data_IF_326504415570
#
_entry.id   IF_326504415570
#
_cell.length_a   1.000
_cell.length_b   1.000
_cell.length_c   1.000
_cell.angle_alpha   90.00
_cell.angle_beta   90.00
_cell.angle_gamma   90.00
#
_symmetry.space_group_name_H-M   'P 1'
#
loop_
_entity.id
_entity.type
_entity.pdbx_description
1 polymer ?
#
# COMPACT_ATOMS: atom_id res chain seq x y z
N UNK A 1 -21.95 23.37 -1.58
CA UNK A 1 -21.34 22.03 -1.32
C UNK A 1 -22.25 21.09 -1.98
N UNK A 2 -21.47 20.90 -3.83
CA UNK A 2 -22.16 19.58 -4.17
C UNK A 2 -22.33 18.26 -3.61
N UNK A 3 -23.84 17.89 -3.73
CA UNK A 3 -23.74 16.41 -2.93
C UNK A 3 -22.81 15.22 -3.46
N UNK A 4 -22.16 14.87 -2.65
CA UNK A 4 -21.30 13.61 -2.80
C UNK A 4 -21.96 12.54 -3.54
N UNK A 5 -22.12 12.20 -4.78
CA UNK A 5 -22.36 10.96 -5.45
C UNK A 5 -21.77 9.71 -4.86
N UNK A 6 -22.54 9.06 -4.68
CA UNK A 6 -22.31 7.31 -4.18
C UNK A 6 -20.88 6.80 -4.86
N UNK A 7 -20.91 7.48 -5.98
CA UNK A 7 -19.45 6.60 -7.25
C UNK A 7 -18.10 7.15 -6.29
N UNK A 8 -18.42 9.01 -5.90
CA UNK A 8 -17.58 9.52 -5.71
C UNK A 8 -16.65 9.14 -4.47
N UNK A 9 -17.56 8.02 -3.51
CA UNK A 9 -17.09 7.94 -2.08
C UNK A 9 -16.32 6.92 -1.84
N UNK A 10 -16.18 6.09 -2.65
CA UNK A 10 -15.21 4.94 -2.88
C UNK A 10 -13.91 5.25 -3.47
N UNK A 11 -13.74 5.85 -4.90
CA UNK A 11 -12.87 6.55 -5.19
C UNK A 11 -12.10 7.68 -3.78
N UNK A 12 -12.73 8.59 -3.16
CA UNK A 12 -12.10 9.23 -2.58
C UNK A 12 -11.81 8.16 -1.19
N UNK A 13 -12.35 7.37 -0.99
CA UNK A 13 -12.06 6.61 0.71
C UNK A 13 -10.77 6.26 -0.03
N UNK A 14 -10.73 5.36 -0.85
CA UNK A 14 -9.43 4.54 -1.90
C UNK A 14 -8.35 5.62 -1.56
N UNK A 15 -8.53 6.59 -2.37
CA UNK A 15 -7.65 7.65 -2.85
C UNK A 15 -6.99 8.16 -1.32
N UNK A 16 -7.63 8.26 -0.19
CA UNK A 16 -7.33 8.64 1.06
C UNK A 16 -6.53 8.08 1.81
N UNK A 17 -6.74 6.20 1.45
CA UNK A 17 -5.61 5.49 2.57
C UNK A 17 -4.57 5.31 1.07
N UNK A 18 -4.48 5.58 -0.10
CA UNK A 18 -3.32 5.48 -1.07
C UNK A 18 -2.40 6.97 -1.02
N UNK A 19 -2.91 7.61 -0.50
CA UNK A 19 -2.52 8.87 -0.45
C UNK A 19 -1.55 8.53 1.22
N UNK A 20 -2.04 7.89 1.78
CA UNK A 20 -1.35 8.16 3.34
C UNK A 20 -0.45 6.82 2.93
N UNK A 21 -0.55 6.12 2.35
CA UNK A 21 0.82 5.04 2.13
C UNK A 21 1.68 5.64 1.43
N UNK A 22 1.24 6.54 -0.01
CA UNK A 22 2.37 6.99 -0.79
C UNK A 22 3.50 8.31 0.27
N UNK A 23 2.80 8.92 0.92
CA UNK A 23 3.73 9.74 2.18
C UNK A 23 4.25 9.02 3.15
N UNK A 24 4.13 7.79 3.83
CA UNK A 24 4.61 6.96 4.61
C UNK A 24 5.72 6.32 4.04
N UNK A 25 5.87 6.25 2.52
CA UNK A 25 6.98 5.65 1.67
C UNK A 25 7.63 6.54 1.16
N UNK A 26 7.40 7.70 1.23
CA UNK A 26 8.32 8.93 0.50
C UNK A 26 9.07 9.06 2.04
N UNK A 27 8.31 9.21 3.45
CA UNK A 27 8.92 9.56 4.49
C UNK A 27 10.03 8.26 5.17
N UNK A 28 9.68 7.25 4.67
CA UNK A 28 10.91 5.90 4.68
C UNK A 28 11.61 6.25 3.93
N UNK A 29 12.07 6.29 2.32
CA UNK A 29 12.49 6.83 1.42
C UNK A 29 13.69 7.77 1.74
N UNK A 30 13.18 8.91 2.76
CA UNK A 30 13.67 10.28 3.38
C UNK A 30 14.35 9.72 4.32
N UNK A 31 13.74 8.69 5.33
CA UNK A 31 14.75 8.24 6.18
C UNK A 31 16.26 7.39 5.79
N UNK A 32 15.95 6.45 5.31
CA UNK A 32 16.95 5.93 4.47
C UNK A 32 18.07 7.02 4.39
N UNK A 33 17.60 7.82 3.70
CA UNK A 33 19.17 8.90 3.26
C UNK A 33 19.49 9.57 4.28
N UNK A 34 18.68 9.57 5.65
CA UNK A 34 18.89 10.30 6.79
C UNK A 34 19.29 9.81 8.23
N UNK A 35 19.88 8.54 7.92
CA UNK A 35 20.38 7.23 9.46
C UNK A 35 21.61 8.19 9.39
N UNK A 36 21.94 7.92 11.04
CA UNK A 36 23.61 8.61 11.59
C UNK A 36 23.37 7.75 12.87
N UNK A 37 22.52 7.98 13.72
CA UNK A 37 22.21 6.55 14.88
C UNK A 37 21.09 4.97 14.40
N UNK A 38 21.68 3.96 15.31
CA UNK A 38 20.89 3.37 15.72
C UNK A 38 19.17 3.01 15.99
N UNK A 39 19.35 4.42 16.61
CA UNK A 39 17.76 5.35 16.59
C UNK A 39 17.09 5.23 15.75
N UNK A 40 17.68 6.19 14.92
CA UNK A 40 17.21 6.00 13.17
C UNK A 40 16.79 4.75 12.24
N UNK A 41 17.95 3.76 12.53
CA UNK A 41 17.64 2.37 12.15
C UNK A 41 16.17 1.78 12.68
N UNK A 42 15.91 1.87 14.23
CA UNK A 42 15.20 1.08 14.65
C UNK A 42 14.07 1.99 14.34
N UNK A 43 13.56 3.20 14.01
CA UNK A 43 12.76 3.87 13.79
C UNK A 43 12.06 3.55 12.29
N UNK A 44 13.04 3.25 11.20
CA UNK A 44 12.75 2.95 10.35
C UNK A 44 12.25 1.31 10.07
N UNK A 45 13.07 0.56 10.78
CA UNK A 45 12.73 -0.63 11.15
C UNK A 45 11.07 -0.66 11.94
N UNK A 46 10.70 -0.07 12.98
CA UNK A 46 9.25 0.18 13.47
C UNK A 46 8.32 0.58 12.15
N UNK A 47 8.37 1.62 11.48
CA UNK A 47 8.03 2.26 9.95
C UNK A 47 7.67 1.40 9.27
N UNK A 48 8.63 0.36 8.83
CA UNK A 48 8.58 -0.64 7.94
C UNK A 48 7.66 -1.73 8.34
N UNK A 49 7.41 -2.13 9.59
CA UNK A 49 6.67 -3.21 10.54
C UNK A 49 5.37 -2.20 10.29
N UNK A 50 4.71 -1.31 10.50
CA UNK A 50 3.54 -0.60 10.63
C UNK A 50 2.94 -0.54 9.21
N UNK A 51 3.58 -0.33 8.26
CA UNK A 51 3.32 -0.18 7.27
C UNK A 51 2.74 -1.44 6.68
N UNK A 52 3.49 -2.48 6.89
CA UNK A 52 3.48 -3.67 6.19
C UNK A 52 2.32 -4.09 6.90
N UNK A 53 2.20 -3.73 8.05
CA UNK A 53 0.38 -4.62 8.57
C UNK A 53 -0.81 -3.71 8.11
N UNK A 54 -0.88 -2.16 7.82
CA UNK A 54 -1.60 -1.17 7.25
C UNK A 54 -1.78 -1.97 6.02
N UNK A 55 -0.77 -2.16 5.15
CA UNK A 55 -1.03 -2.10 3.63
C UNK A 55 -1.55 -3.81 3.18
N UNK A 56 -1.65 -4.54 3.96
CA UNK A 56 -2.18 -6.07 4.23
C UNK A 56 -3.25 -6.21 4.57
N UNK A 57 -3.67 -5.57 5.87
CA UNK A 57 -5.08 -5.00 6.33
C UNK A 57 -6.03 -4.64 4.87
N UNK A 58 -5.63 -3.16 4.45
CA UNK A 58 -6.24 -2.39 3.12
C UNK A 58 -6.36 -3.65 2.33
N UNK A 59 -5.67 -4.56 1.45
CA UNK A 59 -5.75 -5.65 0.37
C UNK A 59 -6.37 -6.68 1.00
N UNK A 60 -6.77 -7.26 2.11
CA UNK A 60 -7.36 -7.83 2.55
C UNK A 60 -8.99 -7.46 2.58
N UNK A 61 -9.01 -6.15 2.74
CA UNK A 61 -10.68 -5.74 2.89
C UNK A 61 -10.70 -5.77 1.03
N UNK A 62 -10.09 -5.49 0.55
CA UNK A 62 -10.12 -5.37 -0.72
C UNK A 62 -10.76 -6.46 -1.74
N UNK A 63 -9.71 -7.30 -1.12
CA UNK A 63 -9.94 -9.33 -1.71
C UNK A 63 -10.99 -9.63 -0.94
N UNK A 64 -11.07 -9.38 0.52
CA UNK A 64 -12.77 -9.87 0.80
C UNK A 64 -13.68 -9.54 0.46
N UNK A 65 -13.82 -7.70 -0.20
CA UNK A 65 -15.44 -6.70 -0.02
C UNK A 65 -15.48 -6.16 -1.50
N UNK A 66 -14.51 -5.61 -1.75
CA UNK A 66 -14.34 -4.85 -2.45
C UNK A 66 -14.27 -5.70 -4.33
N UNK A 67 -12.84 -6.26 -4.53
CA UNK A 67 -12.75 -6.84 -5.89
C UNK A 67 -13.84 -8.16 -5.94
N UNK A 68 -14.42 -8.78 -5.19
CA UNK A 68 -15.09 -9.93 -5.85
C UNK A 68 -16.49 -9.27 -6.39
N UNK A 69 -16.91 -8.43 -5.88
CA UNK A 69 -17.91 -7.82 -6.52
C UNK A 69 -17.10 -7.17 -7.88
N UNK A 70 -16.58 -6.45 -7.91
CA UNK A 70 -15.77 -5.93 -9.38
C UNK A 70 -15.92 -6.90 -10.49
N UNK A 71 -15.13 -8.06 -9.55
CA UNK A 71 -14.35 -9.11 -10.87
C UNK A 71 -15.61 -10.12 -11.21
N UNK A 72 -17.11 -9.79 -11.37
CA UNK A 72 -18.12 -10.04 -11.56
C UNK A 72 -18.69 -9.64 -13.00
N UNK A 73 -18.54 -8.14 -13.57
CA UNK A 73 -18.57 -7.02 -14.05
C UNK A 73 -17.31 -7.11 -15.28
N UNK A 74 -15.67 -7.47 -14.48
CA UNK A 74 -15.53 -6.73 -15.50
C UNK A 74 -13.90 -7.51 -15.15
N UNK A 75 -12.90 -7.60 -15.79
CA UNK A 75 -11.78 -8.53 -16.02
C UNK A 75 -10.97 -7.50 -14.92
N UNK A 76 -10.57 -7.88 -14.02
CA UNK A 76 -9.59 -7.37 -12.69
C UNK A 76 -8.14 -8.54 -12.55
N UNK A 77 -8.03 -9.53 -12.93
CA UNK A 77 -7.14 -10.38 -12.54
C UNK A 77 -5.45 -9.63 -12.96
N UNK A 78 -5.44 -9.04 -13.28
CA UNK A 78 -4.11 -8.02 -13.32
C UNK A 78 -3.87 -7.49 -12.05
N UNK A 79 -4.99 -6.88 -11.10
CA UNK A 79 -4.82 -6.45 -9.62
C UNK A 79 -4.89 -7.41 -8.54
N UNK A 80 -5.07 -8.85 -8.86
CA UNK A 80 -4.99 -10.19 -8.03
C UNK A 80 -3.61 -9.97 -8.54
N UNK A 81 -2.64 -10.02 -9.24
CA UNK A 81 -1.19 -10.10 -9.64
C UNK A 81 -0.51 -9.81 -8.74
N UNK A 82 -0.80 -8.21 -8.90
CA UNK A 82 -0.47 -7.54 -8.23
C UNK A 82 -0.48 -7.71 -6.19
N UNK A 83 -1.70 -8.05 -6.18
CA UNK A 83 -1.53 -8.56 -4.90
C UNK A 83 -0.87 -9.68 -4.48
N UNK A 84 -0.76 -10.63 -5.18
CA UNK A 84 0.53 -12.04 -5.00
C UNK A 84 1.70 -10.93 -4.67
N UNK A 85 2.22 -10.11 -5.82
CA UNK A 85 3.73 -9.89 -5.65
C UNK A 85 3.77 -9.10 -4.77
N UNK A 86 3.02 -8.04 -4.09
CA UNK A 86 2.93 -7.34 -3.09
C UNK A 86 2.93 -7.84 -1.52
N UNK A 87 2.35 -9.02 -1.86
CA UNK A 87 2.04 -10.35 -0.35
C UNK A 87 3.70 -10.67 -0.30
N UNK A 88 4.49 -10.76 -1.61
CA UNK A 88 6.08 -11.64 -1.59
C UNK A 88 6.65 -10.94 -0.72
N UNK A 89 7.03 -9.21 -2.26
CA UNK A 89 7.91 -8.51 -1.19
C UNK A 89 7.38 -7.39 0.28
N UNK A 90 5.93 -7.51 0.78
CA UNK A 90 5.76 -7.39 1.85
C UNK A 90 6.83 -8.56 3.39
N UNK A 91 6.63 -10.02 2.74
CA UNK A 91 7.03 -10.89 3.79
C UNK A 91 8.63 -10.40 3.56
N UNK A 92 9.37 -9.69 2.65
CA UNK A 92 11.06 -9.45 2.57
C UNK A 92 11.23 -8.01 3.07
N UNK A 93 9.99 -7.41 2.94
CA UNK A 93 10.03 -6.13 3.89
C UNK A 93 10.02 -6.17 5.22
N UNK A 94 9.05 -7.38 6.02
CA UNK A 94 8.87 -7.48 7.06
C UNK A 94 10.50 -8.58 7.86
N UNK A 95 10.79 -8.97 6.79
CA UNK A 95 12.00 -9.84 7.86
C UNK A 95 12.88 -8.25 7.68
N UNK A 96 13.46 -7.64 6.88
CA UNK A 96 14.24 -6.24 6.98
C UNK A 96 13.77 -5.79 8.20
N UNK A 97 12.69 -5.35 8.75
CA UNK A 97 12.45 -4.49 9.75
C UNK A 97 12.99 -5.46 10.87
N UNK A 98 12.39 -6.92 10.43
CA UNK A 98 12.87 -7.50 12.07
C UNK A 98 14.36 -7.60 11.96
N UNK A 99 15.56 -7.35 10.87
CA UNK A 99 16.74 -7.50 10.77
C UNK A 99 17.35 -6.23 11.24
N UNK A 100 17.04 -5.11 11.31
CA UNK A 100 16.87 -3.83 11.54
C UNK A 100 16.96 -3.94 12.64
N UNK A 101 15.86 -3.95 13.57
CA UNK A 101 15.71 -4.12 15.06
C UNK A 101 16.51 -4.76 15.65
N UNK A 102 17.07 -5.76 14.96
CA UNK A 102 18.20 -6.62 16.56
C UNK A 102 19.35 -5.79 16.03
N UNK A 103 19.72 -4.57 15.39
CA UNK A 103 21.19 -4.49 14.94
C UNK A 103 21.14 -3.46 16.09
N UNK A 104 22.60 -3.55 16.95
CA UNK A 104 22.85 -3.03 18.66
C UNK A 104 23.60 -1.82 18.20
N UNK A 105 24.70 -1.41 17.31
CA UNK A 105 25.23 -0.67 16.82
C UNK A 105 25.71 -0.42 14.90
N UNK A 106 26.23 0.96 14.65
CA UNK A 106 26.92 0.72 13.33
C UNK A 106 27.86 1.09 13.23
N UNK A 107 27.92 -0.30 12.62
CA UNK A 107 29.09 -0.83 12.44
C UNK A 107 29.70 -0.34 10.30
N UNK A 108 30.51 -0.73 10.36
CA UNK A 108 30.93 -0.98 8.95
C UNK A 108 29.98 -1.94 7.68
N UNK A 109 29.72 -3.26 8.39
CA UNK A 109 28.65 -4.19 8.21
C UNK A 109 27.00 -3.22 7.88
N UNK A 110 26.46 -2.41 8.14
CA UNK A 110 25.16 -1.67 8.35
C UNK A 110 25.38 -0.97 7.10
N UNK A 111 26.42 -0.44 6.99
CA UNK A 111 25.89 0.68 5.55
C UNK A 111 25.75 -0.12 4.75
N UNK A 112 26.00 -1.40 4.25
CA UNK A 112 25.55 -2.21 3.48
C UNK A 112 23.92 -2.72 3.39
N UNK A 113 23.26 -2.93 4.87
CA UNK A 113 21.77 -3.20 5.34
C UNK A 113 21.12 -2.24 4.81
N UNK A 114 21.76 -0.59 5.31
CA UNK A 114 20.96 0.64 4.87
C UNK A 114 20.84 0.66 3.30
N UNK A 115 21.88 0.28 2.66
CA UNK A 115 22.07 0.34 1.25
C UNK A 115 20.66 -0.86 0.48
N UNK A 116 20.90 -2.29 1.41
CA UNK A 116 19.62 -2.89 0.90
C UNK A 116 18.75 -2.73 1.36
N UNK A 117 17.94 -1.91 2.77
CA UNK A 117 16.99 -1.36 2.73
C UNK A 117 16.06 -0.25 2.11
N UNK A 118 17.59 0.48 1.37
CA UNK A 118 17.11 1.91 0.52
C UNK A 118 16.61 0.79 -0.42
N UNK A 119 16.73 0.23 -1.53
CA UNK A 119 16.77 -0.29 -2.74
C UNK A 119 15.23 -1.11 -2.20
N UNK A 120 14.98 -1.53 -1.26
CA UNK A 120 14.04 -2.40 -0.90
C UNK A 120 12.76 -1.21 -0.68
N UNK A 121 12.94 -0.37 0.31
CA UNK A 121 11.96 0.50 0.31
C UNK A 121 11.77 1.29 -0.80
N UNK A 122 12.28 1.48 -1.97
CA UNK A 122 12.16 1.84 -3.68
C UNK A 122 11.55 1.28 -4.42
N UNK A 123 11.78 -0.38 -3.87
CA UNK A 123 10.97 -1.13 -4.50
C UNK A 123 9.31 -1.49 -4.44
N UNK A 124 9.79 -0.97 -2.71
CA UNK A 124 8.26 -1.31 -2.50
C UNK A 124 7.16 -0.39 -2.75
N UNK A 125 7.41 0.65 -2.56
CA UNK A 125 7.02 2.17 -2.95
C UNK A 125 6.65 2.33 -4.77
N UNK A 126 7.62 1.72 -5.82
CA UNK A 126 6.97 1.93 -6.84
C UNK A 126 6.09 0.72 -7.38
N UNK A 127 6.11 -0.69 -6.49
CA UNK A 127 4.88 -1.60 -6.70
C UNK A 127 4.07 -1.39 -6.36
N UNK A 128 4.12 -0.75 -5.13
CA UNK A 128 2.62 -0.13 -4.07
C UNK A 128 1.80 1.07 -4.87
N UNK A 129 2.48 2.09 -5.22
CA UNK A 129 2.02 3.13 -6.15
C UNK A 129 1.86 2.72 -7.50
N UNK A 130 2.21 1.61 -8.27
CA UNK A 130 1.67 1.10 -9.76
C UNK A 130 0.09 0.78 -9.40
N UNK A 131 0.41 -0.14 -8.36
CA UNK A 131 -0.69 -1.31 -8.18
C UNK A 131 -1.87 -0.09 -7.32
N UNK A 132 -1.72 0.64 -6.55
CA UNK A 132 -3.20 1.48 -6.36
C UNK A 132 -3.49 2.44 -7.11
N UNK A 133 -2.27 2.67 -8.63
CA UNK A 133 -3.24 3.59 -9.40
C UNK A 133 -3.85 3.05 -10.09
N UNK A 134 -3.39 1.30 -10.47
CA UNK A 134 -3.78 0.36 -11.07
C UNK A 134 -5.88 0.39 -10.84
N UNK A 135 -5.86 0.20 -9.51
CA UNK A 135 -7.32 0.31 -8.33
C UNK A 135 -8.02 1.29 -8.58
N UNK A 136 -7.10 2.42 -8.92
CA UNK A 136 -8.11 3.75 -8.83
C UNK A 136 -8.89 4.09 -10.41
N UNK A 137 -8.04 3.76 -11.58
CA UNK A 137 -8.50 3.30 -12.57
C UNK A 137 -9.01 2.29 -12.67
N UNK A 138 -9.36 1.12 -12.01
CA UNK A 138 -10.77 0.07 -11.80
C UNK A 138 -11.82 1.33 -11.25
N UNK A 139 -11.88 1.20 -10.01
CA UNK A 139 -12.57 1.78 -9.22
C UNK A 139 -13.36 3.37 -9.59
N UNK A 140 -12.95 4.35 -10.71
CA UNK A 140 -13.29 5.18 -11.11
C UNK A 140 -14.31 5.31 -11.18
N UNK A 141 -14.56 6.89 -10.89
CA UNK A 141 -16.14 6.95 -10.65
C UNK A 141 -17.25 6.86 -12.18
N UNK A 142 -15.99 6.97 -13.30
CA UNK A 142 -16.62 6.64 -14.44
C UNK A 142 -16.57 5.73 -15.36
N UNK A 143 -15.94 5.21 -14.23
CA UNK A 143 -15.90 3.09 -14.64
C UNK A 143 -17.08 3.19 -13.59
N UNK A 144 -16.85 2.83 -12.43
CA UNK A 144 -17.99 2.47 -11.30
C UNK A 144 -19.60 2.71 -11.99
N UNK A 145 -19.67 3.59 -12.89
CA UNK A 145 -21.23 4.41 -13.35
C UNK A 145 -21.40 3.32 -14.41
N UNK A 146 -20.30 2.53 -15.23
CA UNK A 146 -20.61 2.15 -16.50
C UNK A 146 -20.83 0.75 -15.39
N UNK A 147 -20.54 -0.30 -14.67
CA UNK A 147 -20.39 -1.28 -13.99
C UNK A 147 -21.36 -1.63 -13.21
N UNK A 148 -22.11 -0.68 -12.48
CA UNK A 148 -22.85 -0.41 -11.35
C UNK A 148 -23.75 0.75 -11.09
N UNK A 149 -25.02 0.16 -11.01
CA UNK A 149 -26.16 1.31 -10.76
C UNK A 149 -26.06 1.78 -9.21
N UNK A 150 -26.81 3.08 -9.01
CA UNK A 150 -26.84 3.53 -8.00
C UNK A 150 -26.99 2.98 -6.65
N UNK A 151 -28.32 2.04 -6.56
CA UNK A 151 -28.72 1.07 -5.57
C UNK A 151 -27.62 -0.36 -5.49
N UNK A 152 -27.02 -0.75 -6.41
CA UNK A 152 -25.84 -1.53 -6.37
C UNK A 152 -24.52 -0.99 -5.60
N UNK A 153 -24.19 0.47 -5.71
CA UNK A 153 -23.28 0.88 -5.06
C UNK A 153 -23.48 0.96 -3.75
N UNK A 154 -24.82 1.53 -3.36
CA UNK A 154 -25.24 1.72 -2.00
C UNK A 154 -24.92 0.80 -1.07
N UNK A 155 -25.42 -0.47 -1.94
CA UNK A 155 -24.99 -2.03 -0.85
C UNK A 155 -23.64 -2.27 -1.29
N UNK A 156 -22.68 -1.42 -2.05
CA UNK A 156 -21.38 -1.87 -1.95
C UNK A 156 -20.69 -1.17 -1.01
N UNK A 157 -21.10 -0.27 -0.43
CA UNK A 157 -21.14 0.58 0.95
C UNK A 157 -21.36 0.39 2.33
N UNK A 158 -22.76 -0.29 1.97
CA UNK A 158 -23.47 -1.19 3.29
C UNK A 158 -22.45 -2.26 3.99
N UNK A 159 -21.67 -1.08 5.12
CA UNK A 159 -20.22 -1.94 6.05
C UNK A 159 -20.97 -1.73 7.03
#
# INVERSE_FOLDING_TARGET
MSSKTVFSSLYETMRYYHSSHEKQLLSMQQQCKQIKTIADLHRLASDIHMFSYYLHNHHTIEDQRLFPKIARKTDISHLETHHAQLSQILIEFNNLSSRLKQLKTLDENTKTIIIDATELVDRVAKLVNEHERAEEQVISPDNMRKLFTESEMKQLFSF
#
